data_IF_909065349812
#
_entry.id   IF_909065349812
#
_cell.length_a   1.000
_cell.length_b   1.000
_cell.length_c   1.000
_cell.angle_alpha   90.00
_cell.angle_beta   90.00
_cell.angle_gamma   90.00
#
_symmetry.space_group_name_H-M   'P 1'
#
loop_
_entity.id
_entity.type
_entity.pdbx_description
1 polymer ?
#
# COMPACT_ATOMS: atom_id res chain seq x y z
N UNK A 1 -5.41 -15.31 10.05
CA UNK A 1 -4.40 -14.45 9.54
C UNK A 1 -3.61 -13.39 9.99
N UNK A 2 -2.41 -12.62 9.33
CA UNK A 2 -1.81 -11.60 10.49
C UNK A 2 -2.78 -10.43 9.61
N UNK A 3 -2.24 -9.11 9.93
CA UNK A 3 -3.14 -7.68 9.82
C UNK A 3 -1.95 -6.95 10.15
N UNK A 4 -1.75 -5.72 8.72
CA UNK A 4 -0.95 -4.74 8.60
C UNK A 4 -1.75 -3.78 8.01
N UNK A 5 -0.61 -2.56 8.69
CA UNK A 5 -1.18 -1.05 8.49
C UNK A 5 -0.30 -0.53 7.46
N UNK A 6 -0.76 0.10 6.48
CA UNK A 6 0.24 0.29 4.87
C UNK A 6 0.31 1.55 5.47
N UNK A 7 1.28 2.04 4.66
CA UNK A 7 2.24 3.09 4.78
C UNK A 7 1.35 4.65 4.22
N UNK A 8 1.31 5.53 4.64
CA UNK A 8 0.42 6.63 4.91
C UNK A 8 0.59 7.25 3.37
N UNK A 9 -0.45 7.11 2.49
CA UNK A 9 -1.21 7.27 1.41
C UNK A 9 -0.72 8.92 0.58
N UNK A 10 -0.94 9.82 1.83
CA UNK A 10 -1.44 11.28 1.67
C UNK A 10 -0.29 12.07 2.78
N UNK A 11 -0.52 13.28 1.89
CA UNK A 11 0.47 13.88 2.71
C UNK A 11 0.19 14.98 4.04
N UNK A 12 0.52 13.99 4.30
CA UNK A 12 0.44 14.72 5.99
C UNK A 12 1.75 15.33 6.75
N UNK A 13 1.32 16.45 7.36
CA UNK A 13 2.88 17.34 8.26
C UNK A 13 2.44 16.39 9.60
N UNK A 14 4.15 16.57 9.35
CA UNK A 14 5.10 15.55 10.37
C UNK A 14 4.78 15.53 11.18
N UNK A 15 4.21 16.67 12.04
CA UNK A 15 3.37 16.15 13.58
C UNK A 15 2.36 15.12 13.64
N UNK A 16 1.55 15.34 12.62
CA UNK A 16 0.04 14.31 12.60
C UNK A 16 0.72 12.75 12.00
N UNK A 17 1.96 12.82 11.55
CA UNK A 17 2.11 11.62 11.11
C UNK A 17 3.13 10.78 11.98
N UNK A 18 3.72 11.32 13.14
CA UNK A 18 4.18 11.09 14.17
C UNK A 18 3.32 10.83 15.24
N UNK A 19 2.27 11.35 15.29
CA UNK A 19 1.58 11.30 16.36
C UNK A 19 0.92 9.56 15.71
N UNK A 20 0.38 9.53 14.44
CA UNK A 20 -0.64 8.25 14.40
C UNK A 20 0.47 7.04 14.57
N UNK A 21 1.73 7.13 13.60
CA UNK A 21 2.50 6.05 14.25
C UNK A 21 2.74 5.64 15.69
N UNK A 22 3.06 7.00 16.45
CA UNK A 22 2.88 6.25 17.56
C UNK A 22 1.49 5.99 18.36
N UNK A 23 0.36 6.29 17.93
CA UNK A 23 -0.67 5.51 18.02
C UNK A 23 -1.10 4.53 17.55
N UNK A 24 -0.07 4.04 16.18
CA UNK A 24 -0.17 2.69 15.63
C UNK A 24 0.28 1.62 16.22
N UNK A 25 1.47 2.17 17.19
CA UNK A 25 2.17 1.29 18.25
C UNK A 25 1.12 0.52 18.99
N UNK A 26 0.38 0.66 19.68
CA UNK A 26 -0.90 0.57 20.82
C UNK A 26 -1.63 0.03 20.05
N UNK A 27 -1.80 -0.24 18.18
CA UNK A 27 -2.97 -0.66 17.46
C UNK A 27 -2.83 -2.36 17.31
N UNK A 28 -3.73 -3.09 16.73
CA UNK A 28 -4.44 -4.35 16.75
C UNK A 28 -3.22 -5.04 15.42
N UNK A 29 -2.58 -4.27 14.67
CA UNK A 29 -1.49 -4.75 13.72
C UNK A 29 -0.48 -5.63 14.43
N UNK A 30 -0.34 -6.35 13.42
CA UNK A 30 1.06 -7.39 13.65
C UNK A 30 2.26 -6.39 12.67
N UNK A 31 1.81 -5.65 11.80
CA UNK A 31 3.10 -5.46 10.62
C UNK A 31 2.75 -3.98 10.35
N UNK A 32 3.31 -2.76 10.67
CA UNK A 32 3.25 -1.46 10.44
C UNK A 32 4.86 -1.21 8.69
N UNK A 33 3.78 -0.91 7.74
CA UNK A 33 4.54 -0.15 6.98
C UNK A 33 4.66 1.37 7.19
N UNK A 34 5.86 1.70 7.10
CA UNK A 34 5.84 3.70 6.87
C UNK A 34 6.77 4.02 5.96
N UNK A 35 6.96 5.17 5.59
CA UNK A 35 7.77 5.49 4.24
C UNK A 35 6.85 6.40 3.17
N UNK A 36 7.89 6.96 2.04
CA UNK A 36 6.61 7.72 1.17
C UNK A 36 6.86 7.10 0.17
N UNK A 37 5.92 6.50 -0.47
CA UNK A 37 5.72 5.67 -1.66
C UNK A 37 5.03 6.43 -3.02
N UNK A 38 4.43 7.70 -2.75
CA UNK A 38 3.96 8.31 -3.58
C UNK A 38 4.89 9.05 -4.55
N UNK A 39 5.21 10.42 -3.70
CA UNK A 39 6.31 11.33 -4.49
C UNK A 39 7.08 12.30 -3.40
N UNK A 40 8.45 11.93 -3.86
CA UNK A 40 10.12 12.24 -3.43
C UNK A 40 9.97 14.14 -3.20
N UNK A 41 8.91 14.95 -3.63
CA UNK A 41 8.76 16.09 -3.32
C UNK A 41 8.38 16.40 -2.15
N UNK A 42 7.87 15.44 -1.10
CA UNK A 42 7.17 15.60 0.34
C UNK A 42 7.81 15.46 1.30
N UNK A 43 8.27 16.33 1.37
CA UNK A 43 9.70 16.41 2.23
C UNK A 43 9.83 16.84 3.85
N UNK A 44 8.56 16.60 4.21
CA UNK A 44 8.26 16.38 5.78
C UNK A 44 8.92 15.70 6.45
N UNK A 45 9.45 14.43 5.53
CA UNK A 45 10.14 13.14 6.66
C UNK A 45 11.36 13.22 5.38
N UNK A 46 12.82 13.22 6.03
CA UNK A 46 13.90 12.79 5.27
C UNK A 46 14.40 11.33 5.61
N UNK A 47 15.17 10.23 4.97
CA UNK A 47 15.42 9.40 5.19
C UNK A 47 15.49 8.83 6.60
N UNK A 48 16.83 10.18 7.01
CA UNK A 48 16.83 9.59 8.91
C UNK A 48 15.47 9.32 9.64
N UNK A 49 14.63 10.91 9.89
CA UNK A 49 13.39 10.83 10.42
C UNK A 49 12.56 9.40 9.98
N UNK A 50 12.39 8.29 9.20
CA UNK A 50 11.60 7.79 8.89
C UNK A 50 12.47 6.58 9.26
N UNK A 51 13.87 6.28 8.93
CA UNK A 51 14.75 5.28 10.11
C UNK A 51 14.79 5.02 11.72
N UNK A 52 14.49 6.07 12.06
CA UNK A 52 14.60 7.31 13.47
C UNK A 52 12.90 6.33 14.06
N UNK A 53 11.88 6.81 13.39
CA UNK A 53 10.36 6.38 13.26
C UNK A 53 10.36 5.18 13.32
N UNK A 54 10.79 4.08 12.23
CA UNK A 54 10.83 2.69 12.32
C UNK A 54 11.13 2.24 13.63
N UNK A 55 12.71 2.68 14.39
CA UNK A 55 13.47 1.91 15.66
C UNK A 55 12.37 2.19 16.65
N UNK A 56 11.41 3.35 16.87
CA UNK A 56 10.79 3.84 17.82
C UNK A 56 9.18 2.60 17.92
N UNK A 57 8.98 2.50 16.39
CA UNK A 57 7.70 1.77 16.28
C UNK A 57 8.07 0.58 16.39
N UNK A 58 9.26 -0.24 15.75
CA UNK A 58 10.09 -1.76 15.96
C UNK A 58 10.37 -1.98 18.19
N UNK A 59 10.28 -0.96 18.63
CA UNK A 59 10.20 -0.94 20.13
C UNK A 59 9.12 -1.52 20.58
N UNK A 60 7.94 -1.43 20.03
CA UNK A 60 6.24 -2.16 20.45
C UNK A 60 6.43 -3.11 20.35
N UNK A 61 7.33 -4.18 19.50
CA UNK A 61 7.10 -5.65 18.76
C UNK A 61 6.26 -6.18 17.81
N UNK A 62 5.83 -4.73 17.16
CA UNK A 62 5.52 -4.76 15.77
C UNK A 62 6.54 -5.34 14.81
N UNK A 63 6.35 -5.64 13.53
CA UNK A 63 7.49 -5.89 12.43
C UNK A 63 6.91 -5.27 11.70
N UNK A 64 8.21 -4.29 11.43
CA UNK A 64 8.40 -3.09 10.84
C UNK A 64 9.23 -3.02 9.09
N UNK A 65 8.25 -1.98 8.28
CA UNK A 65 8.83 -2.34 6.95
C UNK A 65 8.75 -0.68 6.32
N UNK A 66 9.70 -0.62 5.48
CA UNK A 66 10.31 0.13 5.09
C UNK A 66 9.24 0.56 3.28
N UNK A 67 8.59 1.74 3.58
CA UNK A 67 7.69 1.82 1.71
C UNK A 67 8.87 2.92 0.74
N UNK A 68 9.24 2.52 0.03
CA UNK A 68 9.48 3.34 -0.90
C UNK A 68 8.71 3.85 -2.21
N UNK A 69 9.22 4.79 -2.90
CA UNK A 69 8.78 5.17 -3.78
C UNK A 69 7.93 4.37 -5.03
N UNK A 70 6.64 4.31 -5.48
CA UNK A 70 6.58 3.40 -6.82
C UNK A 70 6.78 4.09 -7.93
N UNK A 71 7.37 5.42 -7.97
CA UNK A 71 7.67 6.43 -9.46
C UNK A 71 9.14 6.90 -9.21
N UNK A 72 10.52 6.47 -9.96
CA UNK A 72 11.67 6.98 -9.31
C UNK A 72 12.22 8.06 -10.76
N UNK A 73 12.38 9.15 -10.69
CA UNK A 73 12.44 10.02 -11.86
C UNK A 73 13.71 10.34 -11.81
N UNK A 74 14.36 10.88 -10.63
CA UNK A 74 15.65 11.77 -10.45
C UNK A 74 16.61 10.74 -10.05
N UNK A 75 18.11 11.22 -10.32
CA UNK A 75 18.96 10.26 -9.45
C UNK A 75 19.13 10.68 -7.95
N UNK A 76 19.05 11.83 -7.77
CA UNK A 76 18.63 12.38 -6.17
C UNK A 76 18.14 11.19 -5.49
N UNK A 77 16.82 10.77 -6.25
CA UNK A 77 15.57 10.19 -5.34
C UNK A 77 16.42 8.58 -5.10
N UNK A 78 17.18 8.16 -5.90
CA UNK A 78 17.96 7.04 -6.03
C UNK A 78 19.04 6.70 -4.54
N UNK A 79 19.77 7.99 -4.31
CA UNK A 79 20.40 8.25 -3.40
C UNK A 79 19.80 8.23 -1.86
N UNK A 80 18.68 8.84 -2.16
CA UNK A 80 17.93 8.49 -0.61
C UNK A 80 17.40 7.63 -0.31
N UNK A 81 17.14 6.79 -1.49
CA UNK A 81 16.59 5.35 -1.11
C UNK A 81 17.76 4.55 -0.80
N UNK A 82 18.81 4.89 -1.52
CA UNK A 82 20.09 4.08 -1.28
C UNK A 82 19.97 3.83 0.60
N UNK A 83 19.92 5.44 1.06
CA UNK A 83 20.03 5.26 2.97
C UNK A 83 18.97 4.62 3.23
N UNK A 84 18.04 4.28 2.59
CA UNK A 84 16.63 3.39 3.12
C UNK A 84 17.26 2.17 3.21
N UNK A 85 17.71 1.60 2.16
CA UNK A 85 17.96 0.23 1.66
C UNK A 85 19.22 -0.20 2.99
N UNK A 86 20.17 0.79 3.15
CA UNK A 86 21.23 0.81 3.93
C UNK A 86 20.79 0.73 5.25
N UNK A 87 19.76 0.84 5.52
CA UNK A 87 19.30 1.35 6.93
C UNK A 87 19.92 0.03 8.09
N UNK A 88 20.00 -1.17 7.31
CA UNK A 88 20.55 -2.27 8.60
C UNK A 88 19.80 -3.39 9.35
N UNK A 89 18.48 -2.54 9.35
CA UNK A 89 17.60 -3.49 10.49
C UNK A 89 16.24 -3.43 9.45
N UNK A 90 15.57 -3.09 8.95
CA UNK A 90 13.85 -3.26 8.40
C UNK A 90 14.27 -3.30 7.31
N UNK A 91 13.44 -4.44 6.55
CA UNK A 91 12.99 -4.95 5.40
C UNK A 91 12.34 -4.05 4.47
N UNK A 92 12.73 -3.61 3.25
CA UNK A 92 12.18 -2.52 2.66
C UNK A 92 11.00 -3.00 1.97
N UNK A 93 10.00 -2.49 1.80
CA UNK A 93 8.88 -2.22 0.44
C UNK A 93 9.14 -1.86 -0.67
N UNK A 94 9.59 -2.09 -1.84
CA UNK A 94 10.01 -1.94 -3.22
C UNK A 94 9.12 -2.39 -3.80
N UNK A 95 8.77 -0.66 -4.82
CA UNK A 95 6.98 -0.46 -5.76
C UNK A 95 7.98 -0.36 -7.28
N UNK A 96 9.44 -0.37 -6.87
CA UNK A 96 10.03 0.18 -8.56
C UNK A 96 11.24 -0.98 -8.47
N UNK A 97 11.14 -1.28 -10.00
CA UNK A 97 12.60 -2.31 -10.17
C UNK A 97 13.93 -2.30 -9.80
N UNK A 98 14.46 -0.79 -9.70
CA UNK A 98 15.75 0.10 -9.06
C UNK A 98 16.00 -0.65 -7.93
N UNK A 99 14.84 -0.30 -7.32
CA UNK A 99 15.04 -0.48 -6.04
C UNK A 99 15.55 -2.07 -5.51
N UNK A 100 14.32 -2.73 -6.33
CA UNK A 100 14.76 -4.27 -6.25
C UNK A 100 16.62 -4.71 -6.63
N UNK A 101 16.91 -4.29 -7.69
CA UNK A 101 18.10 -4.49 -7.97
C UNK A 101 19.08 -3.89 -6.92
N UNK A 102 18.86 -2.53 -6.25
CA UNK A 102 19.68 -2.43 -5.45
C UNK A 102 19.54 -2.87 -4.12
N UNK A 103 18.77 -3.38 -3.68
CA UNK A 103 18.09 -4.92 -2.65
C UNK A 103 18.71 -6.06 -3.03
N UNK A 104 18.68 -6.67 -4.30
CA UNK A 104 19.32 -7.95 -4.72
C UNK A 104 20.58 -8.35 -5.00
N UNK A 105 21.75 -6.51 -4.92
CA UNK A 105 22.50 -6.32 -5.15
C UNK A 105 23.55 -6.43 -3.71
N UNK A 106 22.56 -6.30 -2.24
CA UNK A 106 22.93 -6.59 -1.36
C UNK A 106 22.40 -7.45 -0.87
N UNK A 107 22.28 -8.44 -1.25
CA UNK A 107 21.32 -10.05 -0.87
C UNK A 107 20.28 -9.57 0.36
N UNK A 108 19.42 -8.72 0.34
CA UNK A 108 18.79 -8.46 1.53
C UNK A 108 17.20 -8.67 1.09
N UNK A 109 16.22 -9.20 1.75
CA UNK A 109 14.93 -9.72 1.62
C UNK A 109 14.13 -7.94 1.31
N UNK A 110 13.23 -8.48 0.37
CA UNK A 110 12.22 -7.51 0.52
C UNK A 110 10.68 -8.19 0.49
N UNK A 111 10.04 -6.73 0.25
CA UNK A 111 8.87 -7.19 0.13
C UNK A 111 8.45 -6.83 -1.40
N UNK A 112 7.56 -7.41 -1.92
CA UNK A 112 7.31 -6.61 -3.45
C UNK A 112 6.04 -6.14 -3.60
N UNK A 113 5.74 -4.10 -3.44
CA UNK A 113 4.86 -3.90 -2.98
C UNK A 113 3.92 -4.04 -4.57
N UNK A 114 2.71 -3.68 -4.08
CA UNK A 114 1.53 -3.56 -5.30
C UNK A 114 1.98 -3.21 -6.77
N UNK A 115 2.48 -1.80 -6.13
CA UNK A 115 2.53 -0.34 -7.67
C UNK A 115 4.09 -1.18 -8.41
N UNK A 116 4.41 -2.56 -8.15
CA UNK A 116 5.37 -3.22 -8.86
C UNK A 116 4.76 -4.03 -10.10
N UNK A 117 2.95 -4.31 -10.17
CA UNK A 117 2.31 -5.21 -10.83
C UNK A 117 2.42 -6.01 -11.28
N UNK A 118 2.81 -7.00 -11.12
CA UNK A 118 3.87 -8.45 -10.93
C UNK A 118 2.27 -8.73 -11.17
N UNK A 119 2.02 -10.00 -12.18
CA UNK A 119 0.44 -10.30 -12.26
C UNK A 119 0.94 -11.69 -12.80
N UNK A 120 1.76 -12.51 -12.90
CA UNK A 120 2.08 -13.46 -13.25
C UNK A 120 3.23 -14.51 -12.47
N UNK A 121 3.28 -15.71 -12.73
CA UNK A 121 3.74 -16.59 -11.63
C UNK A 121 5.57 -16.69 -11.71
N UNK A 122 5.74 -16.58 -13.27
CA UNK A 122 7.25 -16.70 -13.86
C UNK A 122 7.44 -15.30 -13.37
N UNK A 123 6.86 -14.29 -13.12
CA UNK A 123 7.67 -12.53 -12.80
C UNK A 123 8.01 -13.34 -11.26
N UNK A 124 7.03 -13.89 -10.63
CA UNK A 124 6.99 -14.08 -8.90
C UNK A 124 8.65 -15.09 -9.14
N UNK A 125 8.41 -16.03 -9.52
CA UNK A 125 9.45 -16.54 -9.37
C UNK A 125 11.16 -16.36 -9.52
N UNK A 126 11.38 -15.07 -10.95
CA UNK A 126 12.14 -14.25 -11.02
C UNK A 126 12.75 -13.28 -9.14
N UNK A 127 11.20 -12.83 -9.05
CA UNK A 127 11.34 -11.88 -7.82
C UNK A 127 11.68 -12.65 -6.90
N UNK A 128 11.21 -13.77 -6.15
CA UNK A 128 11.75 -15.05 -5.08
C UNK A 128 13.06 -15.44 -5.40
N UNK A 129 13.44 -15.38 -6.77
CA UNK A 129 15.04 -15.58 -6.23
C UNK A 129 15.90 -14.44 -6.49
N UNK A 130 15.70 -13.53 -6.50
CA UNK A 130 16.28 -11.69 -6.18
C UNK A 130 16.42 -11.63 -4.87
N UNK A 131 15.53 -12.44 -3.67
CA UNK A 131 15.10 -12.03 -2.76
C UNK A 131 13.84 -11.90 -2.00
N UNK A 132 12.87 -11.92 -2.87
CA UNK A 132 11.65 -11.47 -2.55
C UNK A 132 10.88 -12.42 -1.27
N UNK A 133 10.28 -12.20 0.07
CA UNK A 133 9.99 -12.92 1.33
C UNK A 133 8.42 -12.79 1.44
N UNK A 134 7.75 -11.26 0.43
CA UNK A 134 6.20 -11.20 0.75
C UNK A 134 6.10 -10.59 -0.47
N UNK A 135 4.83 -11.05 -1.46
CA UNK A 135 4.09 -10.08 -2.19
C UNK A 135 2.93 -9.49 -2.43
N UNK A 136 3.04 -8.29 -2.42
CA UNK A 136 1.94 -7.59 -2.15
C UNK A 136 0.96 -7.54 -4.01
N UNK A 137 -0.19 -8.35 -4.25
CA UNK A 137 -0.78 -8.55 -4.58
C UNK A 137 -1.21 -7.09 -5.51
N UNK A 138 -1.39 -7.20 -6.63
CA UNK A 138 -1.79 -5.90 -8.08
C UNK A 138 -3.47 -5.49 -7.42
N UNK A 139 -3.87 -4.14 -7.57
CA UNK A 139 -4.77 -4.27 -6.43
C UNK A 139 -6.14 -4.26 -7.16
N UNK A 140 -6.07 -4.31 -8.47
CA UNK A 140 -6.98 -4.41 -9.91
C UNK A 140 -7.33 -5.92 -10.08
N UNK A 141 -7.24 -6.91 -9.01
CA UNK A 141 -6.95 -8.52 -9.13
C UNK A 141 -8.15 -9.06 -8.63
N UNK A 142 -8.50 -10.18 -9.36
CA UNK A 142 -9.86 -11.04 -8.56
C UNK A 142 -9.10 -12.12 -7.56
N UNK A 143 -10.27 -12.36 -6.57
CA UNK A 143 -9.98 -13.63 -5.43
C UNK A 143 -9.30 -15.12 -6.66
N UNK A 144 -10.65 -14.59 -7.70
CA UNK A 144 -10.06 -15.73 -8.65
C UNK A 144 -8.99 -16.10 -9.71
N UNK A 145 -8.47 -14.65 -9.72
CA UNK A 145 -7.21 -14.62 -10.33
C UNK A 145 -6.17 -14.82 -9.36
N UNK A 146 -6.00 -14.52 -8.11
CA UNK A 146 -5.03 -15.16 -7.35
C UNK A 146 -4.99 -16.84 -6.92
N UNK A 147 -6.30 -17.39 -6.74
CA UNK A 147 -6.15 -18.89 -6.89
C UNK A 147 -5.61 -19.18 -8.18
N UNK A 148 -6.01 -18.87 -9.05
CA UNK A 148 -4.84 -19.76 -10.52
C UNK A 148 -3.87 -18.54 -10.55
N UNK A 149 -3.02 -18.09 -10.28
CA UNK A 149 -1.75 -17.73 -9.78
C UNK A 149 -1.35 -18.43 -8.88
N UNK A 150 -1.67 -18.62 -7.90
CA UNK A 150 -0.89 -19.27 -6.45
C UNK A 150 -0.89 -20.56 -7.02
N UNK A 151 -1.74 -21.37 -8.09
CA UNK A 151 -1.62 -22.91 -8.16
C UNK A 151 -0.58 -22.98 -9.29
N UNK A 152 -0.31 -21.87 -10.04
CA UNK A 152 0.55 -21.66 -11.22
C UNK A 152 1.91 -21.51 -10.10
N UNK A 153 1.85 -21.10 -8.99
CA UNK A 153 3.17 -20.52 -8.02
C UNK A 153 3.46 -22.28 -7.31
N UNK A 154 2.55 -23.60 -7.14
CA UNK A 154 2.59 -24.54 -6.84
C UNK A 154 3.34 -25.27 -7.75
N UNK A 155 2.91 -25.29 -9.08
CA UNK A 155 3.20 -26.04 -10.42
C UNK A 155 5.11 -25.63 -10.48
N UNK A 156 5.19 -24.35 -10.00
CA UNK A 156 6.67 -23.79 -10.62
C UNK A 156 7.59 -23.72 -8.80
N UNK A 157 6.67 -24.61 -8.27
CA UNK A 157 7.87 -24.94 -6.76
C UNK A 157 7.96 -23.87 -6.20
N UNK A 158 6.95 -22.71 -5.84
CA UNK A 158 7.68 -21.23 -5.27
C UNK A 158 6.21 -20.96 -4.33
N UNK A 159 5.34 -21.67 -4.17
CA UNK A 159 4.21 -21.31 -3.40
C UNK A 159 4.60 -20.84 -2.14
N UNK A 160 5.51 -21.88 -1.28
CA UNK A 160 5.98 -21.56 -0.02
C UNK A 160 6.94 -20.99 0.58
N UNK A 161 7.39 -20.38 -0.49
CA UNK A 161 8.81 -19.57 -0.32
C UNK A 161 8.35 -17.76 -0.24
N UNK A 162 7.09 -17.48 0.03
CA UNK A 162 6.78 -16.09 0.23
C UNK A 162 5.50 -15.88 0.77
N UNK A 163 4.98 -14.66 1.81
CA UNK A 163 3.89 -14.59 1.98
C UNK A 163 2.63 -13.70 0.85
N UNK A 164 1.87 -14.07 1.20
CA UNK A 164 0.85 -13.06 -0.08
C UNK A 164 0.05 -12.26 0.68
N UNK A 165 0.14 -10.95 0.40
CA UNK A 165 -0.57 -9.72 0.87
C UNK A 165 -1.80 -9.38 0.24
N UNK A 166 -2.90 -9.14 0.53
CA UNK A 166 -3.92 -8.46 -0.15
C UNK A 166 -4.10 -7.10 0.90
N UNK A 167 -4.19 -5.74 -0.17
CA UNK A 167 -4.65 -4.27 0.42
C UNK A 167 -6.18 -4.45 0.35
N UNK A 168 -7.01 -4.56 1.35
CA UNK A 168 -7.98 -4.98 2.08
C UNK A 168 -9.15 -4.13 2.36
N UNK A 169 -8.25 -2.88 2.33
CA UNK A 169 -8.96 -1.45 3.29
C UNK A 169 -8.27 -0.59 2.48
N UNK A 170 -9.04 0.85 2.13
CA UNK A 170 -8.43 2.10 1.84
C UNK A 170 -8.98 2.56 0.23
N UNK A 171 -8.59 3.98 0.03
CA UNK A 171 -8.32 4.24 -1.70
C UNK A 171 -7.38 2.81 -2.12
N UNK A 172 -7.81 2.42 -3.13
CA UNK A 172 -6.36 1.58 -4.03
C UNK A 172 -6.09 2.86 -4.66
N UNK A 173 -4.32 2.84 -4.88
CA UNK A 173 -3.70 3.19 -5.83
C UNK A 173 -3.54 2.44 -7.01
N UNK A 174 -4.46 2.81 -8.32
CA UNK A 174 -4.81 2.31 -9.41
C UNK A 174 -3.73 2.85 -10.35
N UNK A 175 -3.13 4.15 -10.23
CA UNK A 175 -2.36 4.36 -11.47
C UNK A 175 -1.08 5.35 -10.63
N UNK A 176 0.11 5.37 -11.11
CA UNK A 176 1.10 7.10 -11.00
C UNK A 176 1.56 7.87 -12.53
N UNK A 177 1.69 8.68 -12.03
CA UNK A 177 2.10 9.22 -13.25
C UNK A 177 3.69 10.53 -12.83
N UNK A 178 4.00 10.46 -14.43
CA UNK A 178 4.93 11.37 -13.90
C UNK A 178 4.76 12.88 -13.62
N UNK A 179 3.75 13.43 -14.23
CA UNK A 179 2.52 14.66 -13.87
C UNK A 179 1.88 14.60 -12.54
N UNK A 180 2.09 15.68 -12.03
CA UNK A 180 1.44 15.78 -10.81
C UNK A 180 -0.22 16.15 -11.21
N UNK A 181 -0.58 15.49 -11.12
CA UNK A 181 -2.52 16.07 -10.72
C UNK A 181 -2.84 16.65 -10.19
N UNK A 182 -2.27 17.20 -8.98
CA UNK A 182 -3.16 18.14 -7.94
C UNK A 182 -2.52 19.64 -8.36
N UNK A 183 -1.29 19.39 -8.26
CA UNK A 183 -0.44 20.17 -9.15
C UNK A 183 -0.89 20.85 -10.29
N UNK A 184 -0.97 20.12 -11.12
CA UNK A 184 -2.14 20.88 -12.48
C UNK A 184 -3.41 21.36 -12.58
N UNK A 185 -3.85 20.56 -11.32
CA UNK A 185 -5.55 21.14 -10.79
C UNK A 185 -5.41 22.49 -10.06
N UNK A 186 -4.34 23.26 -9.86
CA UNK A 186 -3.83 24.31 -9.40
C UNK A 186 -3.15 25.46 -10.50
N UNK A 187 -3.46 24.81 -11.57
CA UNK A 187 -3.14 24.96 -12.92
C UNK A 187 -0.86 25.25 -12.74
N UNK A 188 -0.32 24.66 -12.03
CA UNK A 188 1.02 24.38 -11.46
C UNK A 188 1.56 23.90 -12.36
N UNK A 189 2.64 23.71 -12.35
CA UNK A 189 3.93 22.73 -12.92
C UNK A 189 4.58 21.98 -11.85
N UNK A 190 4.23 20.57 -11.56
CA UNK A 190 5.08 19.45 -10.74
C UNK A 190 6.57 20.43 -9.95
N UNK A 191 7.30 20.96 -10.72
CA UNK A 191 8.71 21.18 -10.35
C UNK A 191 8.41 22.67 -9.44
N UNK A 192 7.28 23.30 -9.87
CA UNK A 192 6.78 24.32 -9.03
C UNK A 192 5.37 24.69 -8.31
N UNK A 193 5.24 22.66 -7.76
CA UNK A 193 4.09 22.36 -6.97
C UNK A 193 3.74 23.11 -6.04
N UNK A 194 4.49 23.43 -4.97
CA UNK A 194 4.63 24.26 -3.80
C UNK A 194 4.13 23.15 -2.87
N UNK A 195 4.15 22.14 -3.17
CA UNK A 195 3.62 20.57 -2.56
C UNK A 195 1.96 20.99 -2.20
N UNK A 196 1.39 21.62 -2.99
CA UNK A 196 0.09 22.06 -2.77
C UNK A 196 -0.98 20.76 -2.62
N UNK A 197 -0.42 19.16 -2.48
CA UNK A 197 -1.17 18.38 -1.76
C UNK A 197 -1.45 18.24 -0.57
N UNK A 198 -1.00 19.57 0.47
CA UNK A 198 -0.66 19.07 1.86
C UNK A 198 -2.42 19.57 2.19
N UNK A 199 -2.74 20.83 1.16
CA UNK A 199 -3.63 21.23 1.58
C UNK A 199 -5.53 20.69 0.88
N UNK A 200 -4.83 18.89 0.57
CA UNK A 200 -5.57 18.23 0.26
C UNK A 200 -5.48 16.64 0.92
N UNK A 201 -5.59 16.61 2.46
CA UNK A 201 -5.27 15.51 3.16
C UNK A 201 -6.26 14.00 2.75
N UNK A 202 -7.75 14.36 2.06
CA UNK A 202 -8.15 12.93 1.65
C UNK A 202 -8.12 12.98 -0.16
N UNK A 203 -6.90 13.81 -0.61
CA UNK A 203 -7.06 14.05 -2.15
C UNK A 203 -8.02 14.75 -2.70
N UNK A 204 -8.08 14.92 -4.24
CA UNK A 204 -8.79 15.73 -5.00
C UNK A 204 -10.52 14.22 -5.05
N UNK A 205 -11.56 14.84 -5.10
CA UNK A 205 -12.84 13.58 -6.11
C UNK A 205 -12.48 14.42 -7.34
N UNK A 206 -12.65 13.35 -8.40
CA UNK A 206 -12.62 13.00 -9.56
C UNK A 206 -14.21 12.71 -10.00
N UNK A 207 -14.87 13.43 -10.79
CA UNK A 207 -15.79 12.89 -11.32
C UNK A 207 -16.26 12.57 -12.63
N UNK A 208 -17.13 11.99 -13.36
CA UNK A 208 -17.98 11.59 -14.61
C UNK A 208 -18.78 12.94 -14.75
N UNK A 209 -18.99 12.82 -16.28
CA UNK A 209 -20.30 13.71 -17.02
C UNK A 209 -21.43 13.78 -15.86
N UNK A 210 -21.73 12.59 -15.53
CA UNK A 210 -22.90 12.18 -14.89
C UNK A 210 -22.90 12.20 -13.49
N UNK A 211 -21.53 13.15 -12.89
CA UNK A 211 -21.67 13.72 -11.26
C UNK A 211 -21.54 12.03 -10.97
N UNK A 212 -21.20 11.43 -11.07
CA UNK A 212 -20.82 10.33 -10.19
C UNK A 212 -18.96 10.20 -9.98
N UNK A 213 -18.84 9.80 -8.68
CA UNK A 213 -17.39 10.04 -8.34
C UNK A 213 -16.46 8.89 -8.47
N UNK A 214 -15.61 8.62 -9.53
CA UNK A 214 -15.10 7.95 -10.18
C UNK A 214 -13.60 7.62 -9.83
N UNK A 215 -13.01 8.75 -9.46
CA UNK A 215 -11.61 8.70 -8.64
C UNK A 215 -11.26 9.41 -7.44
N UNK A 216 -10.02 9.19 -6.95
CA UNK A 216 -9.37 10.47 -5.54
C UNK A 216 -7.60 10.98 -6.53
N UNK A 217 -7.48 11.63 -6.98
CA UNK A 217 -6.22 12.21 -7.63
C UNK A 217 -5.52 12.46 -6.18
N UNK A 218 -4.45 12.45 -6.13
CA UNK A 218 -3.11 12.12 -5.05
C UNK A 218 -1.99 12.83 -4.94
N UNK A 219 -1.66 13.70 -5.50
CA UNK A 219 -0.61 13.73 -6.43
C UNK A 219 -0.36 13.35 -7.60
N UNK A 220 0.65 12.66 -7.63
CA UNK A 220 0.75 11.40 -8.84
C UNK A 220 -0.04 10.47 -9.01
N UNK A 221 -0.51 10.34 -7.91
CA UNK A 221 -1.48 9.02 -7.87
C UNK A 221 -2.97 9.05 -7.90
N UNK A 222 -3.28 8.10 -8.91
CA UNK A 222 -4.81 8.13 -9.16
C UNK A 222 -5.28 7.27 -8.43
N UNK A 223 -6.47 7.41 -7.40
CA UNK A 223 -7.27 6.19 -6.64
C UNK A 223 -8.37 5.59 -7.00
N UNK A 224 -8.83 5.02 -6.62
CA UNK A 224 -10.22 4.30 -6.71
C UNK A 224 -11.24 5.87 -6.01
N UNK A 225 -12.33 5.57 -6.85
CA UNK A 225 -13.19 6.69 -6.09
C UNK A 225 -14.04 6.15 -5.08
N UNK A 226 -14.12 4.75 -4.63
CA UNK A 226 -14.62 4.59 -2.99
C UNK A 226 -13.73 4.02 -2.66
N UNK A 227 -14.26 3.37 -0.81
CA UNK A 227 -13.18 3.05 -0.21
C UNK A 227 -13.20 1.93 -0.16
N UNK A 228 -12.32 0.66 -0.79
CA UNK A 228 -11.93 -0.79 -1.19
C UNK A 228 -12.24 -1.10 0.31
N UNK A 229 -13.19 -2.45 0.63
CA UNK A 229 -13.26 -2.64 1.68
C UNK A 229 -13.81 -4.30 1.59
N UNK A 230 -12.62 -5.26 2.18
CA UNK A 230 -12.80 -6.54 2.26
C UNK A 230 -13.02 -6.96 3.42
N UNK A 231 -13.66 -6.49 4.32
CA UNK A 231 -14.27 -6.62 5.54
C UNK A 231 -14.77 -7.92 5.60
N UNK A 232 -15.86 -8.25 4.72
CA UNK A 232 -16.86 -8.91 5.05
C UNK A 232 -16.54 -10.13 3.95
N UNK A 233 -15.03 -10.37 3.35
CA UNK A 233 -14.27 -11.18 2.54
C UNK A 233 -13.44 -12.15 2.83
N UNK A 234 -13.13 -12.11 4.19
CA UNK A 234 -11.98 -12.24 4.81
C UNK A 234 -12.41 -13.75 5.55
N UNK A 235 -13.37 -14.43 5.61
CA UNK A 235 -13.32 -16.02 5.14
C UNK A 235 -12.83 -16.72 3.90
N UNK A 236 -13.22 -16.17 2.80
CA UNK A 236 -12.54 -16.22 1.70
C UNK A 236 -10.98 -16.02 1.06
N UNK A 237 -10.55 -15.02 1.58
CA UNK A 237 -9.43 -15.70 1.99
C UNK A 237 -8.24 -16.78 2.66
N UNK A 238 -9.00 -17.29 3.66
CA UNK A 238 -8.34 -18.62 4.05
C UNK A 238 -7.69 -19.46 3.59
N UNK A 239 -6.44 -19.55 3.47
CA UNK A 239 -5.26 -20.28 2.83
C UNK A 239 -4.88 -19.73 1.64
N UNK A 240 -5.26 -18.92 1.33
CA UNK A 240 -4.68 -17.95 0.34
C UNK A 240 -3.99 -16.62 0.41
N UNK A 241 -4.73 -16.02 1.46
CA UNK A 241 -3.95 -14.86 2.02
C UNK A 241 -3.36 -14.87 3.29
N UNK A 242 -1.72 -14.85 3.23
CA UNK A 242 -1.03 -14.38 4.73
C UNK A 242 -1.04 -13.29 5.43
N UNK A 243 -1.57 -11.93 4.79
CA UNK A 243 -1.56 -10.60 5.47
C UNK A 243 -2.73 -9.84 4.76
N UNK A 244 -3.47 -9.28 5.24
CA UNK A 244 -4.56 -8.28 5.17
C UNK A 244 -3.93 -7.21 5.53
N UNK A 245 -3.62 -6.38 4.43
CA UNK A 245 -3.47 -5.20 4.68
C UNK A 245 -4.63 -3.65 4.66
N UNK A 246 -4.31 -3.01 5.95
CA UNK A 246 -5.56 -1.40 5.74
C UNK A 246 -4.59 -0.46 5.67
N UNK A 247 -4.79 0.40 4.52
CA UNK A 247 -3.79 1.50 4.06
C UNK A 247 -5.38 2.77 4.85
N UNK A 248 -4.31 3.42 5.36
CA UNK A 248 -5.05 4.41 6.79
C UNK A 248 -5.37 5.66 5.20
N UNK A 249 -6.49 6.30 5.16
CA UNK A 249 -6.78 7.41 5.08
C UNK A 249 -6.99 8.86 5.84
N UNK A 250 -7.35 8.44 6.95
CA UNK A 250 -7.51 8.90 8.48
C UNK A 250 -6.46 8.55 9.53
N UNK A 251 -6.16 9.57 10.48
CA UNK A 251 -5.41 9.03 11.86
C UNK A 251 -6.62 7.89 12.45
N UNK A 252 -7.96 8.28 12.66
CA UNK A 252 -8.59 7.14 12.96
C UNK A 252 -9.40 5.90 12.38
N UNK A 253 -8.67 5.70 11.02
CA UNK A 253 -8.55 4.34 11.02
C UNK A 253 -7.85 3.48 10.92
N UNK A 254 -7.10 3.51 12.31
CA UNK A 254 -6.61 2.20 13.14
C UNK A 254 -7.42 1.60 13.55
N UNK A 255 -8.70 1.97 14.00
CA UNK A 255 -9.91 1.41 14.40
C UNK A 255 -10.51 -0.02 13.81
N UNK A 256 -10.28 0.49 11.93
CA UNK A 256 -10.29 -0.88 11.11
C UNK A 256 -9.67 -1.92 11.07
N UNK A 257 -8.92 -2.11 11.66
CA UNK A 257 -8.11 -3.13 12.22
C UNK A 257 -8.80 -4.01 13.11
N UNK A 258 -9.42 -3.38 14.40
CA UNK A 258 -9.97 -4.02 15.25
C UNK A 258 -11.22 -4.72 14.37
N UNK A 259 -11.88 -3.94 13.90
CA UNK A 259 -13.01 -4.24 13.29
C UNK A 259 -12.81 -5.17 12.52
N UNK A 260 -12.06 -5.47 11.39
CA UNK A 260 -11.39 -6.78 10.61
C UNK A 260 -11.22 -7.96 11.01
N UNK A 261 -10.48 -7.60 12.34
CA UNK A 261 -10.09 -9.10 13.32
C UNK A 261 -11.34 -9.58 13.75
N UNK A 262 -11.88 -8.88 14.71
CA UNK A 262 -13.29 -9.24 14.98
C UNK A 262 -14.32 -10.03 14.20
N UNK A 263 -14.22 -9.21 12.51
CA UNK A 263 -15.13 -10.39 11.34
C UNK A 263 -14.20 -11.05 11.05
N UNK A 264 -12.68 -11.58 11.08
CA UNK A 264 -12.12 -12.69 10.54
C UNK A 264 -12.48 -13.99 10.38
N UNK A 265 -13.57 -14.46 11.16
CA UNK A 265 -14.52 -15.87 11.23
C UNK A 265 -15.89 -15.68 10.74
N UNK A 266 -15.83 -14.17 10.12
CA UNK A 266 -17.48 -14.09 9.28
C UNK A 266 -18.63 -13.83 10.27
N UNK A 267 -18.29 -13.56 11.60
CA UNK A 267 -19.05 -13.30 12.75
C UNK A 267 -19.90 -11.79 13.26
N UNK A 268 -19.02 -10.96 13.12
CA UNK A 268 -19.39 -9.83 13.30
C UNK A 268 -19.57 -8.57 11.94
N UNK A 269 -20.22 -9.46 10.70
CA UNK A 269 -20.40 -8.55 9.49
C UNK A 269 -20.32 -6.67 9.65
N UNK A 270 -19.01 -6.32 8.61
CA UNK A 270 -19.51 -4.73 8.68
C UNK A 270 -20.28 -4.24 8.06
N UNK A 271 -20.88 -3.08 8.18
CA UNK A 271 -21.88 -2.02 7.50
C UNK A 271 -21.38 -1.46 6.46
N UNK A 272 -21.11 -1.83 5.14
CA UNK A 272 -20.64 -1.60 4.30
C UNK A 272 -21.49 -0.13 3.62
N UNK A 273 -22.56 -0.22 3.51
CA UNK A 273 -23.86 0.49 2.71
C UNK A 273 -23.86 1.97 3.30
N UNK A 274 -23.33 2.29 4.24
CA UNK A 274 -23.63 3.48 5.04
C UNK A 274 -21.88 4.54 4.41
N UNK A 275 -20.91 3.38 4.09
CA UNK A 275 -19.60 3.99 4.31
C UNK A 275 -19.34 4.44 2.77
N UNK A 276 -20.26 4.20 1.64
CA UNK A 276 -19.67 4.26 0.11
C UNK A 276 -18.52 3.54 -0.19
N UNK A 277 -18.49 2.01 0.53
CA UNK A 277 -17.65 1.45 -0.15
C UNK A 277 -17.74 0.72 -1.83
N UNK A 278 -16.61 0.30 -2.13
CA UNK A 278 -16.84 -0.81 -3.04
C UNK A 278 -15.67 -2.13 -2.36
N UNK A 279 -16.05 -3.33 -3.30
CA UNK A 279 -15.23 -4.57 -3.37
C UNK A 279 -15.16 -5.71 -4.26
N UNK A 280 -15.55 -4.67 -5.43
CA UNK A 280 -15.91 -5.89 -7.09
C UNK A 280 -14.56 -6.11 -7.80
N UNK A 281 -13.39 -5.58 -7.36
CA UNK A 281 -12.50 -6.46 -7.89
C UNK A 281 -11.86 -7.55 -7.64
N UNK A 282 -12.58 -7.58 -6.31
CA UNK A 282 -11.89 -8.86 -5.51
C UNK A 282 -13.12 -10.39 -6.23
N UNK A 283 -14.13 -9.36 -6.31
CA UNK A 283 -15.61 -10.24 -6.83
C UNK A 283 -15.84 -10.31 -7.81
N UNK A 284 -14.46 -10.04 -9.38
CA UNK A 284 -14.57 -9.92 -10.33
C UNK A 284 -15.42 -9.46 -11.32
N UNK A 285 -15.87 -8.47 -10.95
CA UNK A 285 -16.76 -7.26 -11.18
C UNK A 285 -16.03 -5.80 -11.24
N UNK A 286 -16.86 -4.96 -11.91
CA UNK A 286 -16.72 -3.55 -12.07
C UNK A 286 -15.80 -3.01 -10.61
N UNK A 287 -14.65 -2.62 -10.45
CA UNK A 287 -13.78 -2.46 -9.30
C UNK A 287 -14.81 -1.06 -8.32
N UNK A 288 -15.19 -0.16 -8.67
CA UNK A 288 -16.43 0.58 -8.67
C UNK A 288 -17.40 0.12 -7.84
N UNK A 289 -18.19 -1.14 -7.78
CA UNK A 289 -19.09 -1.71 -7.40
C UNK A 289 -19.18 -2.60 -6.13
N UNK A 290 -20.26 -2.62 -4.78
CA UNK A 290 -20.42 -3.05 -3.40
C UNK A 290 -21.14 -4.64 -4.32
N UNK A 291 -21.03 -5.96 -3.84
CA UNK A 291 -21.91 -6.81 -3.66
C UNK A 291 -21.69 -7.18 -2.27
N UNK A 292 -22.93 -7.45 -2.07
CA UNK A 292 -22.81 -8.01 -0.62
C UNK A 292 -22.86 -8.88 -0.07
#
# INVERSE_FOLDING_TARGET
MQFSLGSVLYYWPKATLEQFYQQAMQSSADIIYLGETVCSKRREMKPDDWISLAKTVAGSGKQVVISTLALLQAPSELKEIAKLVDNGEFMIEAHDFGVINMLHERGLPFVAGHGLNCYNAPALKILQKQGMTRWCMPVELSRDWLVNLLKQCEELGIRDKFEVEVMSYGHLPLAYSARCFTARSENRAKDDCETCCISYPQGRKVLSQENQQVFVLNGIQTQSGYCYNLGNDLRSMQGLVDIVRISPDAPDDLAVIDHFRQNETGAQPLDLAQAQNCNGYWRNIAGLELVE
#
